data_IF_248042363568
#
_entry.id   IF_248042363568
#
_cell.length_a   1.000
_cell.length_b   1.000
_cell.length_c   1.000
_cell.angle_alpha   90.00
_cell.angle_beta   90.00
_cell.angle_gamma   90.00
#
_symmetry.space_group_name_H-M   'P 1'
#
loop_
_entity.id
_entity.type
_entity.pdbx_description
1 polymer ?
#
# COMPACT_ATOMS: atom_id res chain seq x y z
N UNK A 1 3.48 -14.59 -35.48
CA UNK A 1 4.40 -14.09 -34.32
C UNK A 1 4.79 -12.90 -33.63
N UNK A 2 3.55 -12.22 -32.95
CA UNK A 2 3.84 -11.31 -32.00
C UNK A 2 3.19 -11.63 -30.81
N UNK A 3 3.68 -12.18 -29.95
CA UNK A 3 3.49 -12.33 -28.31
C UNK A 3 2.63 -10.98 -28.20
N UNK A 4 1.48 -11.92 -27.74
CA UNK A 4 0.50 -10.86 -26.60
C UNK A 4 1.49 -11.47 -25.26
N UNK A 5 1.87 -10.24 -24.88
CA UNK A 5 2.22 -9.92 -23.33
C UNK A 5 0.90 -10.78 -22.49
N UNK A 6 0.66 -11.98 -22.00
CA UNK A 6 0.14 -12.23 -21.02
C UNK A 6 0.68 -11.57 -19.43
N UNK A 7 0.15 -10.37 -19.34
CA UNK A 7 0.24 -9.71 -18.34
C UNK A 7 0.02 -10.97 -16.88
N UNK A 8 1.59 -11.47 -16.90
CA UNK A 8 1.13 -12.50 -15.68
C UNK A 8 0.51 -12.34 -14.42
N UNK A 9 -0.39 -13.57 -13.68
CA UNK A 9 -0.81 -13.49 -12.67
C UNK A 9 0.01 -13.65 -11.88
N UNK A 10 0.91 -11.88 -11.26
CA UNK A 10 2.12 -12.00 -10.65
C UNK A 10 1.67 -12.78 -8.90
N UNK A 11 0.96 -13.23 -8.64
CA UNK A 11 0.57 -14.57 -7.68
C UNK A 11 -0.43 -15.17 -8.09
N UNK A 12 0.05 -16.46 -8.01
CA UNK A 12 -0.59 -17.55 -7.87
C UNK A 12 -2.14 -17.12 -7.13
N UNK A 13 -3.57 -17.70 -6.77
CA UNK A 13 -4.41 -17.23 -5.75
C UNK A 13 -3.33 -17.88 -4.37
N UNK A 14 -3.01 -17.35 -3.69
CA UNK A 14 -3.01 -17.94 -2.22
C UNK A 14 -3.71 -18.65 -1.65
N UNK A 15 -3.48 -19.86 -1.77
CA UNK A 15 -4.38 -21.12 -0.80
C UNK A 15 -4.85 -20.38 0.34
N UNK A 16 -6.13 -20.31 1.04
CA UNK A 16 -6.55 -19.69 1.64
C UNK A 16 -5.59 -19.89 2.94
N UNK A 17 -4.82 -19.02 3.74
CA UNK A 17 -4.17 -19.35 4.87
C UNK A 17 -5.01 -20.20 6.27
N UNK A 18 -4.03 -21.81 6.61
CA UNK A 18 -4.60 -22.28 7.29
C UNK A 18 -4.88 -21.56 8.65
N UNK A 19 -5.19 -22.28 9.58
CA UNK A 19 -5.57 -21.90 11.05
C UNK A 19 -4.20 -21.72 11.55
N UNK A 20 -3.38 -22.69 11.37
CA UNK A 20 -1.27 -22.36 11.78
C UNK A 20 -1.02 -21.08 11.24
N UNK A 21 -1.40 -20.53 10.53
CA UNK A 21 -0.29 -19.31 9.50
C UNK A 21 -1.06 -18.62 9.94
N UNK A 22 -1.83 -18.57 10.38
CA UNK A 22 -2.86 -17.53 11.15
C UNK A 22 -2.26 -17.03 12.52
N UNK A 23 -2.26 -18.21 13.16
CA UNK A 23 -1.80 -18.06 14.69
C UNK A 23 -0.20 -17.80 14.68
N UNK A 24 0.63 -18.19 13.46
CA UNK A 24 1.75 -17.70 13.38
C UNK A 24 1.97 -16.01 12.98
N UNK A 25 1.32 -15.53 11.86
CA UNK A 25 1.26 -14.26 11.84
C UNK A 25 0.58 -13.13 13.13
N UNK A 26 -0.48 -14.29 13.89
CA UNK A 26 -0.42 -13.63 14.82
C UNK A 26 0.42 -13.07 16.50
N UNK A 27 1.34 -14.30 16.27
CA UNK A 27 2.38 -14.23 17.25
C UNK A 27 3.26 -13.19 16.62
N UNK A 28 4.02 -12.78 15.11
CA UNK A 28 4.77 -12.50 14.99
C UNK A 28 4.37 -11.00 14.80
N UNK A 29 2.96 -10.47 14.69
CA UNK A 29 2.37 -9.14 15.01
C UNK A 29 1.96 -8.92 16.60
N UNK A 30 2.06 -10.14 17.41
CA UNK A 30 1.82 -9.68 19.30
C UNK A 30 2.55 -8.83 19.54
N UNK A 31 2.69 -7.44 19.07
CA UNK A 31 3.94 -6.35 19.74
C UNK A 31 3.36 -5.48 20.77
N UNK A 32 3.18 -5.60 22.05
CA UNK A 32 3.15 -5.17 23.55
C UNK A 32 3.88 -3.25 23.33
N UNK A 33 4.63 -3.43 22.71
CA UNK A 33 5.80 -1.86 22.10
C UNK A 33 5.14 -1.41 21.03
N UNK A 34 3.91 -1.53 20.75
CA UNK A 34 3.17 -1.23 19.62
C UNK A 34 3.20 0.53 19.51
N UNK A 35 2.87 0.47 20.42
CA UNK A 35 2.03 1.96 20.72
C UNK A 35 4.13 3.30 20.91
N UNK A 36 4.96 2.68 21.59
CA UNK A 36 5.91 2.95 21.73
C UNK A 36 6.72 2.83 20.22
N UNK A 37 6.22 2.30 19.29
CA UNK A 37 6.89 2.51 17.98
C UNK A 37 6.40 3.55 17.08
N UNK A 38 4.92 3.53 17.49
CA UNK A 38 4.12 4.54 17.19
C UNK A 38 4.40 6.31 17.59
N UNK A 39 4.59 6.35 18.83
CA UNK A 39 5.45 7.51 19.25
C UNK A 39 6.59 7.74 19.01
N UNK A 40 7.50 7.05 18.53
CA UNK A 40 8.79 6.73 17.87
C UNK A 40 9.08 7.51 16.54
N UNK A 41 7.75 6.65 15.67
CA UNK A 41 7.65 7.49 14.32
C UNK A 41 7.28 8.63 13.87
N UNK A 42 5.96 8.66 14.48
CA UNK A 42 5.24 10.21 14.74
C UNK A 42 6.52 11.02 15.88
N UNK A 43 7.06 11.06 16.62
CA UNK A 43 8.08 12.04 16.58
C UNK A 43 9.22 12.58 15.56
N UNK A 44 9.94 11.18 14.48
CA UNK A 44 10.51 11.40 13.82
C UNK A 44 9.79 12.10 12.62
N UNK A 45 8.81 11.59 12.28
CA UNK A 45 8.03 12.37 11.22
C UNK A 45 8.01 13.86 11.92
N UNK A 46 7.14 14.36 12.78
CA UNK A 46 7.96 15.78 13.37
C UNK A 46 8.66 16.08 13.14
N UNK A 47 9.92 15.83 13.23
CA UNK A 47 11.13 15.90 12.80
C UNK A 47 11.76 16.44 11.21
N UNK A 48 11.07 15.92 10.53
CA UNK A 48 11.28 16.30 8.75
C UNK A 48 10.70 17.92 8.69
N UNK A 49 11.59 18.59 8.55
CA UNK A 49 11.35 19.88 7.86
C UNK A 49 11.79 19.81 6.35
N UNK A 50 11.00 20.60 5.30
CA UNK A 50 10.23 21.12 5.62
C UNK A 50 8.83 19.48 5.96
N UNK A 51 7.38 19.60 6.40
CA UNK A 51 6.34 19.12 6.27
C UNK A 51 6.36 18.23 5.65
N UNK A 52 6.56 16.95 5.41
CA UNK A 52 6.12 16.26 4.01
C UNK A 52 4.77 15.97 3.58
N UNK A 53 4.26 15.90 2.27
CA UNK A 53 2.58 15.83 1.59
C UNK A 53 1.85 14.61 2.08
N UNK A 54 1.78 14.10 3.61
CA UNK A 54 1.89 13.15 3.88
C UNK A 54 -0.13 12.67 3.81
N UNK A 55 -0.78 14.00 3.78
CA UNK A 55 -2.12 14.38 3.92
C UNK A 55 -2.65 14.82 2.36
N UNK A 56 -2.06 15.03 1.51
CA UNK A 56 -1.99 15.59 0.10
C UNK A 56 -1.86 14.29 -0.87
N UNK A 57 -3.21 14.06 -1.26
CA UNK A 57 -3.52 13.20 -2.48
C UNK A 57 -2.20 13.42 -3.50
N UNK A 58 -1.35 12.78 -3.12
CA UNK A 58 0.46 12.85 -3.66
C UNK A 58 -0.11 11.91 -5.55
N UNK A 59 -1.03 11.16 -5.74
CA UNK A 59 -1.63 10.99 -6.98
C UNK A 59 -2.50 11.30 -7.59
N UNK A 60 -3.39 12.37 -6.98
CA UNK A 60 -4.28 13.49 -7.35
C UNK A 60 -4.04 13.68 -9.30
N UNK A 61 -2.70 13.77 -9.50
CA UNK A 61 -2.64 14.03 -10.91
C UNK A 61 -2.68 13.22 -11.68
N UNK A 62 -3.04 11.34 -11.20
CA UNK A 62 -3.39 10.47 -12.07
C UNK A 62 -5.12 10.60 -12.45
N UNK A 63 -5.31 11.38 -11.94
CA UNK A 63 -7.03 11.03 -11.43
C UNK A 63 -7.62 12.38 -12.78
N UNK A 64 -6.93 13.57 -13.51
CA UNK A 64 -7.05 14.59 -13.88
C UNK A 64 -6.70 14.10 -16.13
N UNK A 65 -6.75 12.88 -15.62
CA UNK A 65 -5.97 12.27 -17.22
C UNK A 65 -6.88 11.48 -18.22
N UNK A 66 -7.80 10.82 -16.89
CA UNK A 66 -9.02 9.65 -17.47
C UNK A 66 -10.14 10.49 -17.65
N UNK A 67 -10.49 11.52 -17.01
CA UNK A 67 -11.68 12.39 -17.47
C UNK A 67 -11.80 12.98 -18.87
N UNK A 68 -10.70 13.40 -19.67
CA UNK A 68 -10.99 14.28 -20.32
C UNK A 68 -10.61 13.52 -22.19
N UNK A 69 -11.08 12.41 -22.17
CA UNK A 69 -11.56 11.28 -23.42
C UNK A 69 -12.59 10.70 -23.57
N UNK A 70 -13.55 10.90 -22.80
CA UNK A 70 -15.22 10.43 -23.18
C UNK A 70 -16.11 11.74 -23.16
N UNK A 71 -15.70 12.52 -23.69
CA UNK A 71 -16.79 13.92 -24.10
C UNK A 71 -16.79 13.96 -25.47
N UNK A 72 -15.87 13.86 -26.38
CA UNK A 72 -15.88 14.47 -27.91
C UNK A 72 -16.48 13.37 -29.01
N UNK A 73 -17.63 13.73 -29.45
CA UNK A 73 -18.06 13.50 -31.38
C UNK A 73 -18.18 11.84 -31.12
#
# INVERSE_FOLDING_TARGET
MKDSESLGSYAAPLSPLRERDILALAALFQRDDMYAIEADVKHKLLSLLPEPCWDDDTFAFLGSSFSSRVEDS
#
